data_IF_322113470354
#
_entry.id   IF_322113470354
#
_cell.length_a   1.000
_cell.length_b   1.000
_cell.length_c   1.000
_cell.angle_alpha   90.00
_cell.angle_beta   90.00
_cell.angle_gamma   90.00
#
_symmetry.space_group_name_H-M   'P 1'
#
loop_
_entity.id
_entity.type
_entity.pdbx_description
1 polymer ?
#
# COMPACT_ATOMS: atom_id res chain seq x y z
N UNK A 1 33.50 -8.81 14.67
CA UNK A 1 32.03 -8.54 15.68
C UNK A 1 30.45 -8.25 14.64
N UNK A 2 29.91 -8.64 14.34
CA UNK A 2 28.68 -8.30 13.64
C UNK A 2 27.63 -7.57 14.28
N UNK A 3 27.32 -6.09 14.20
CA UNK A 3 26.54 -5.01 14.65
C UNK A 3 25.22 -5.88 14.93
N UNK A 4 24.33 -5.66 16.29
CA UNK A 4 22.80 -5.78 15.79
C UNK A 4 21.83 -4.71 15.87
N UNK A 5 21.22 -4.77 14.89
CA UNK A 5 20.01 -4.15 14.66
C UNK A 5 18.85 -3.96 14.81
N UNK A 6 18.29 -3.17 15.70
CA UNK A 6 16.80 -3.15 15.66
C UNK A 6 16.03 -2.19 15.31
N UNK A 7 15.31 -2.62 14.43
CA UNK A 7 14.06 -1.68 13.93
C UNK A 7 12.36 -1.89 15.10
N UNK A 8 12.56 -0.03 15.54
CA UNK A 8 11.07 -0.27 15.81
C UNK A 8 10.33 0.72 14.63
N UNK A 9 8.81 0.41 14.39
CA UNK A 9 8.68 0.67 13.27
C UNK A 9 6.95 0.45 13.64
N UNK A 10 6.13 0.98 12.85
CA UNK A 10 4.46 0.33 12.19
C UNK A 10 4.90 -0.97 11.33
N UNK A 11 3.62 -1.70 11.84
CA UNK A 11 3.17 -2.58 10.57
C UNK A 11 1.65 -2.27 10.20
N UNK A 12 2.08 -2.58 8.73
CA UNK A 12 0.69 -1.88 7.78
C UNK A 12 0.27 -3.26 7.50
N UNK A 13 -0.78 -3.08 6.75
CA UNK A 13 -1.58 -4.39 5.64
C UNK A 13 -1.63 -3.16 4.52
N UNK A 14 -1.20 -3.17 3.44
CA UNK A 14 -0.91 -2.34 2.53
C UNK A 14 -1.97 -3.07 1.31
N UNK A 15 -3.35 -1.78 1.39
CA UNK A 15 -4.06 -2.38 -0.17
C UNK A 15 -3.82 -2.00 -1.10
N UNK A 16 -3.06 -1.78 -2.33
CA UNK A 16 -3.10 -1.53 -3.52
C UNK A 16 -3.96 -1.88 -4.76
N UNK A 17 -4.52 -0.77 -4.93
CA UNK A 17 -5.91 -0.63 -5.97
C UNK A 17 -5.13 -0.28 -7.28
N UNK A 18 -5.25 -0.95 -8.30
CA UNK A 18 -4.55 -0.78 -10.07
C UNK A 18 -6.10 0.21 -10.43
N UNK A 19 -6.25 1.45 -10.86
CA UNK A 19 -6.61 2.45 -11.87
C UNK A 19 -6.19 2.53 -12.42
N UNK A 20 -7.06 3.27 -13.76
CA UNK A 20 -7.04 3.50 -15.14
C UNK A 20 -6.14 5.05 -14.36
N UNK A 21 -6.71 6.00 -13.65
CA UNK A 21 -5.78 7.33 -13.20
C UNK A 21 -6.63 7.20 -11.64
N UNK A 22 -6.12 8.41 -11.06
CA UNK A 22 -6.61 8.62 -10.45
C UNK A 22 -8.28 9.17 -10.19
N UNK A 23 -8.75 8.84 -9.25
CA UNK A 23 -10.07 9.61 -9.30
C UNK A 23 -10.28 11.35 -8.98
N UNK A 24 -10.79 12.00 -9.61
CA UNK A 24 -11.07 13.42 -9.54
C UNK A 24 -12.20 13.56 -7.99
N UNK A 25 -12.19 14.62 -7.41
CA UNK A 25 -12.94 14.92 -6.23
C UNK A 25 -14.58 14.66 -6.62
N UNK A 26 -15.11 13.64 -5.89
CA UNK A 26 -16.58 13.47 -5.99
C UNK A 26 -16.92 12.48 -7.14
N UNK A 27 -15.35 11.85 -8.04
CA UNK A 27 -15.89 11.16 -8.59
C UNK A 27 -15.49 9.29 -7.88
N UNK A 28 -16.43 8.71 -9.15
CA UNK A 28 -15.86 7.36 -8.81
C UNK A 28 -15.12 6.54 -9.83
N UNK A 29 -13.78 5.89 -9.28
CA UNK A 29 -13.13 5.33 -10.56
C UNK A 29 -13.05 3.60 -10.81
N UNK A 30 -13.74 2.66 -11.35
CA UNK A 30 -14.07 1.38 -11.78
C UNK A 30 -12.06 0.54 -11.28
N UNK A 31 -11.89 -0.09 -10.13
CA UNK A 31 -10.03 -0.33 -10.13
C UNK A 31 -10.10 -1.96 -11.10
N UNK A 32 -9.05 -2.27 -11.36
CA UNK A 32 -8.86 -3.39 -12.50
C UNK A 32 -8.36 -4.33 -11.67
N UNK A 33 -7.26 -4.29 -10.53
CA UNK A 33 -7.33 -5.42 -10.01
C UNK A 33 -6.91 -4.87 -8.51
N UNK A 34 -7.36 -5.71 -7.68
CA UNK A 34 -6.44 -5.14 -6.58
C UNK A 34 -5.65 -6.06 -5.41
N UNK A 35 -4.54 -5.35 -4.95
CA UNK A 35 -3.26 -6.65 -4.03
C UNK A 35 -3.18 -6.42 -2.68
N UNK A 36 -3.51 -6.80 -2.08
CA UNK A 36 -2.88 -6.96 -0.84
C UNK A 36 -1.58 -7.38 0.07
N UNK A 37 -0.69 -6.55 0.33
CA UNK A 37 0.79 -7.10 1.17
C UNK A 37 0.90 -6.77 2.59
N UNK A 38 1.62 -7.49 3.19
CA UNK A 38 2.12 -7.26 4.20
C UNK A 38 3.59 -6.38 4.50
N UNK A 39 3.33 -5.30 4.72
CA UNK A 39 4.48 -3.65 4.66
C UNK A 39 5.42 -4.12 6.41
#
# INVERSE_FOLDING_TARGET
MIPKIVVVGSLHVDFLLKTKRLPERGETVLGKELRVGMG
#
